data_IF_434064034972
#
_entry.id   IF_434064034972
#
_cell.length_a   1.000
_cell.length_b   1.000
_cell.length_c   1.000
_cell.angle_alpha   90.00
_cell.angle_beta   90.00
_cell.angle_gamma   90.00
#
_symmetry.space_group_name_H-M   'P 1'
#
loop_
_entity.id
_entity.type
_entity.pdbx_description
1 polymer ?
#
# COMPACT_ATOMS: atom_id res chain seq x y z
N UNK A 1 4.19 -17.50 31.38
CA UNK A 1 3.63 -17.52 30.30
C UNK A 1 4.56 -17.54 29.66
N UNK A 2 5.06 -18.67 28.93
CA UNK A 2 6.07 -18.54 27.63
C UNK A 2 5.97 -18.15 27.01
N UNK A 3 6.46 -16.79 26.06
CA UNK A 3 6.25 -15.77 24.71
C UNK A 3 6.59 -16.99 23.68
N UNK A 4 4.97 -17.39 23.65
CA UNK A 4 5.17 -17.95 21.85
C UNK A 4 6.21 -16.94 21.12
N UNK A 5 7.13 -17.19 19.96
CA UNK A 5 7.49 -16.83 19.11
C UNK A 5 6.19 -16.13 18.18
N UNK A 6 6.77 -15.08 17.04
CA UNK A 6 5.80 -15.12 16.13
C UNK A 6 5.59 -15.69 14.63
N UNK A 7 6.48 -16.74 14.70
CA UNK A 7 6.32 -18.03 13.92
C UNK A 7 5.53 -19.27 14.45
N UNK A 8 5.56 -19.40 15.62
CA UNK A 8 4.53 -20.15 16.35
C UNK A 8 3.30 -19.73 16.64
N UNK A 9 3.07 -18.53 16.49
CA UNK A 9 1.57 -17.74 16.25
C UNK A 9 1.03 -17.76 14.80
N UNK A 10 2.10 -17.65 13.53
CA UNK A 10 1.96 -17.38 12.58
C UNK A 10 1.34 -18.85 11.99
N UNK A 11 1.98 -20.31 12.19
CA UNK A 11 1.52 -21.61 12.15
C UNK A 11 0.33 -22.06 12.14
N UNK A 12 -0.64 -20.72 13.15
CA UNK A 12 -1.73 -21.34 13.14
C UNK A 12 -3.05 -20.85 12.44
N UNK A 13 -2.60 -19.93 11.68
CA UNK A 13 -3.22 -18.99 10.04
C UNK A 13 -2.74 -19.53 9.23
N UNK A 14 -3.48 -19.35 7.77
CA UNK A 14 -2.86 -19.49 6.42
C UNK A 14 -2.55 -18.22 5.88
N UNK A 15 -2.91 -17.17 6.28
CA UNK A 15 -2.68 -16.07 5.94
C UNK A 15 -2.20 -14.97 7.27
N UNK A 16 -1.02 -14.60 6.69
CA UNK A 16 -0.47 -13.33 7.42
C UNK A 16 -0.49 -12.03 6.72
N UNK A 17 -1.21 -10.62 7.46
CA UNK A 17 -0.98 -9.37 7.14
C UNK A 17 -0.18 -8.66 7.94
N UNK A 18 0.68 -7.74 7.24
CA UNK A 18 1.83 -7.25 8.01
C UNK A 18 1.76 -5.85 7.51
N UNK A 19 1.79 -5.21 8.81
CA UNK A 19 1.81 -3.52 8.69
C UNK A 19 3.24 -3.05 8.12
N UNK A 20 3.05 -2.07 6.98
CA UNK A 20 4.82 -1.82 6.46
C UNK A 20 5.15 -1.12 7.22
N UNK A 21 5.03 0.03 7.91
CA UNK A 21 5.71 1.26 8.63
C UNK A 21 5.57 0.96 10.07
N UNK A 22 6.91 0.33 10.96
CA UNK A 22 7.11 0.05 12.17
C UNK A 22 7.16 -1.35 12.71
N UNK A 23 6.66 -2.48 11.04
CA UNK A 23 6.49 -3.70 11.34
C UNK A 23 7.68 -4.80 10.56
N UNK A 24 7.56 -3.89 8.80
CA UNK A 24 8.34 -4.41 8.01
C UNK A 24 9.63 -3.43 7.86
N UNK A 25 9.38 -2.48 7.57
CA UNK A 25 10.31 -1.47 7.90
C UNK A 25 10.20 -0.32 8.88
N UNK A 26 11.45 0.96 9.04
CA UNK A 26 11.02 1.98 9.56
C UNK A 26 11.92 3.19 8.88
N UNK A 27 12.35 4.03 9.75
CA UNK A 27 13.10 5.50 9.06
C UNK A 27 14.21 5.02 8.86
N UNK A 28 15.19 3.72 9.36
CA UNK A 28 16.44 3.30 8.57
C UNK A 28 16.44 2.03 7.81
N UNK A 29 15.58 1.69 7.29
CA UNK A 29 15.22 0.79 6.44
C UNK A 29 14.39 -0.56 6.98
N UNK A 30 15.01 -1.51 6.24
CA UNK A 30 14.24 -2.58 6.89
C UNK A 30 14.50 -3.03 8.34
N UNK A 31 13.35 -3.95 8.92
CA UNK A 31 13.57 -4.03 10.21
C UNK A 31 14.72 -5.70 10.20
N UNK A 32 15.45 -5.32 11.43
CA UNK A 32 16.27 -6.52 11.46
C UNK A 32 14.98 -8.00 11.62
N UNK A 33 15.86 -9.34 10.94
CA UNK A 33 15.12 -10.36 11.22
C UNK A 33 13.94 -10.41 10.07
N UNK A 34 13.07 -9.60 9.77
CA UNK A 34 11.87 -9.63 8.70
C UNK A 34 12.53 -10.00 7.08
N UNK A 35 13.33 -10.21 6.88
CA UNK A 35 13.90 -10.97 5.07
C UNK A 35 13.45 -12.50 5.45
N UNK A 36 14.17 -12.77 6.56
CA UNK A 36 14.34 -14.29 7.32
C UNK A 36 12.46 -14.80 7.79
N UNK A 37 11.99 -13.80 8.53
CA UNK A 37 10.44 -14.19 8.69
C UNK A 37 9.44 -13.97 7.45
N UNK A 38 10.03 -13.58 6.65
CA UNK A 38 8.96 -14.12 5.12
C UNK A 38 9.74 -14.97 4.67
N UNK A 39 10.87 -14.98 4.75
CA UNK A 39 11.25 -16.27 3.86
C UNK A 39 10.65 -17.38 4.90
N UNK A 40 10.44 -17.76 6.10
CA UNK A 40 10.34 -18.89 6.72
C UNK A 40 8.59 -19.20 6.74
N UNK A 41 8.18 -17.83 6.61
CA UNK A 41 6.26 -17.68 5.99
C UNK A 41 6.16 -18.26 5.03
N UNK A 42 7.27 -18.23 3.49
CA UNK A 42 6.73 -18.75 2.35
C UNK A 42 7.40 -20.22 2.42
N UNK A 43 8.53 -20.80 3.05
CA UNK A 43 8.47 -21.76 2.98
C UNK A 43 7.09 -22.85 3.96
N UNK A 44 6.74 -21.90 4.95
CA UNK A 44 5.39 -23.06 5.38
C UNK A 44 4.09 -22.85 5.03
N UNK A 45 4.27 -22.27 3.52
CA UNK A 45 3.02 -22.12 2.65
C UNK A 45 2.28 -20.67 3.13
N UNK A 46 2.17 -20.27 4.11
CA UNK A 46 1.38 -19.32 3.96
C UNK A 46 1.28 -17.92 3.21
N UNK A 47 0.24 -17.43 3.06
CA UNK A 47 -0.45 -16.32 2.18
C UNK A 47 0.05 -15.07 3.03
N UNK A 48 1.21 -14.64 2.46
CA UNK A 48 1.75 -12.89 3.15
C UNK A 48 0.85 -11.36 2.50
N UNK A 49 0.74 -10.74 2.69
CA UNK A 49 0.00 -9.26 2.35
C UNK A 49 0.88 -8.29 3.33
N UNK A 50 1.62 -7.30 2.80
CA UNK A 50 2.22 -5.93 3.19
C UNK A 50 1.00 -5.02 2.98
N UNK A 51 0.53 -4.15 4.39
CA UNK A 51 -0.24 -3.55 4.54
C UNK A 51 -0.04 -2.13 4.11
N UNK A 52 -0.51 -0.69 3.57
CA UNK A 52 0.30 0.43 4.20
C UNK A 52 -0.75 1.34 3.74
N UNK A 53 -0.17 2.68 4.86
CA UNK A 53 -0.56 3.99 4.40
C UNK A 53 -0.57 4.78 3.35
N UNK A 54 0.61 4.36 2.67
CA UNK A 54 1.14 5.11 1.58
C UNK A 54 0.50 5.45 0.10
N UNK A 55 -0.52 6.00 0.29
CA UNK A 55 -1.07 5.94 -1.45
C UNK A 55 -0.91 7.00 -2.25
N UNK A 56 1.13 7.34 -2.46
CA UNK A 56 1.83 8.13 -3.02
C UNK A 56 2.18 6.89 -3.96
N UNK A 57 2.69 5.89 -4.11
CA UNK A 57 2.50 5.00 -5.06
C UNK A 57 1.94 3.61 -5.36
N UNK A 58 2.11 2.95 -6.39
CA UNK A 58 1.22 1.64 -6.54
C UNK A 58 1.92 1.04 -6.44
N UNK A 59 1.11 -0.59 -6.02
CA UNK A 59 1.92 -1.50 -5.28
C UNK A 59 3.08 -1.73 -6.12
N UNK A 60 2.87 -1.98 -7.00
CA UNK A 60 4.70 -1.92 -8.56
C UNK A 60 5.82 -1.40 -7.54
N UNK A 61 5.97 0.23 -7.39
CA UNK A 61 5.93 0.89 -7.29
C UNK A 61 7.00 0.86 -5.56
N UNK A 62 5.82 0.05 -5.09
CA UNK A 62 5.90 -0.52 -3.64
C UNK A 62 7.03 -2.07 -3.60
N UNK A 63 6.38 -2.87 -4.15
CA UNK A 63 7.42 -3.95 -4.48
C UNK A 63 8.64 -3.91 -4.76
N UNK A 64 8.89 -3.45 -6.10
CA UNK A 64 10.38 -2.61 -6.25
C UNK A 64 10.84 -1.95 -5.03
N UNK A 65 10.47 -0.62 -4.51
CA UNK A 65 11.06 -0.62 -3.54
C UNK A 65 11.47 -1.51 -1.84
N UNK A 66 10.90 -2.37 -1.63
CA UNK A 66 10.66 -3.15 -0.92
C UNK A 66 12.18 -4.43 -1.34
N UNK A 67 12.67 -4.49 -2.97
CA UNK A 67 13.27 -4.90 -2.94
C UNK A 67 14.76 -4.53 -3.18
N UNK A 68 14.89 -2.91 -3.66
CA UNK A 68 15.58 -2.23 -3.09
C UNK A 68 16.14 -2.05 -1.96
N UNK A 69 15.26 -2.10 -1.31
CA UNK A 69 15.84 -1.93 0.39
C UNK A 69 16.14 -3.27 0.88
N UNK A 70 16.79 -4.57 0.35
CA UNK A 70 16.83 -5.52 0.63
C UNK A 70 15.90 -7.14 0.88
N UNK A 71 14.62 -6.55 0.23
CA UNK A 71 13.28 -7.55 0.24
C UNK A 71 12.80 -8.37 -0.48
N UNK A 72 13.71 -8.62 -1.01
CA UNK A 72 12.94 -9.40 -2.65
C UNK A 72 12.27 -10.58 -2.61
N UNK A 73 11.51 -10.47 -3.89
CA UNK A 73 10.39 -11.21 -4.26
C UNK A 73 9.11 -11.16 -3.56
N UNK A 74 8.82 -9.72 -3.20
CA UNK A 74 7.59 -9.36 -2.45
C UNK A 74 6.57 -8.90 -3.86
N UNK A 75 6.03 -9.47 -4.47
CA UNK A 75 5.42 -9.47 -5.36
C UNK A 75 4.06 -8.22 -5.53
N UNK A 76 3.66 -7.51 -6.72
CA UNK A 76 2.90 -6.22 -6.42
C UNK A 76 1.45 -6.89 -5.92
N UNK A 77 0.93 -8.06 -6.16
CA UNK A 77 -0.50 -8.66 -5.57
C UNK A 77 -0.28 -8.60 -4.03
N UNK A 78 0.89 -8.75 -3.34
CA UNK A 78 0.91 -8.79 -1.63
C UNK A 78 1.57 -7.56 -1.24
N UNK A 79 0.66 -6.18 -1.83
CA UNK A 79 0.93 -5.16 -1.55
C UNK A 79 -0.47 -4.26 -1.45
N UNK A 80 -0.59 -4.35 -0.57
CA UNK A 80 -1.90 -3.61 -0.32
C UNK A 80 -1.71 -2.37 0.25
N UNK A 81 -2.41 -1.14 -0.71
CA UNK A 81 -2.58 0.62 -0.05
C UNK A 81 -3.48 0.84 -0.34
N UNK A 82 -3.62 2.14 1.01
CA UNK A 82 -5.22 2.61 1.19
C UNK A 82 -5.39 3.50 -0.03
N UNK A 83 -4.44 4.16 -0.84
CA UNK A 83 -4.94 4.47 -2.25
C UNK A 83 -5.51 3.16 -3.20
N UNK A 84 -5.61 1.93 -2.84
CA UNK A 84 -5.56 0.82 -3.39
C UNK A 84 -7.56 1.08 -2.88
N UNK A 85 -7.82 1.54 -1.84
CA UNK A 85 -9.07 1.12 -1.19
C UNK A 85 -9.87 2.44 -1.67
N UNK A 86 -8.84 3.63 -2.10
CA UNK A 86 -9.40 5.17 -2.33
C UNK A 86 -9.73 5.33 -4.44
N UNK A 87 -9.04 4.10 -4.97
CA UNK A 87 -9.75 3.91 -6.25
C UNK A 87 -10.93 2.79 -5.83
N UNK A 88 -11.11 1.94 -5.40
CA UNK A 88 -12.39 1.14 -5.34
C UNK A 88 -13.53 1.82 -5.00
N UNK A 89 -13.34 2.60 -4.06
CA UNK A 89 -14.33 3.76 -3.49
C UNK A 89 -14.54 5.01 -4.98
N UNK A 90 -13.54 5.20 -5.59
CA UNK A 90 -13.82 6.11 -6.43
C UNK A 90 -14.45 5.59 -7.65
N UNK A 91 -14.33 4.52 -7.91
CA UNK A 91 -15.06 3.81 -9.07
C UNK A 91 -16.56 3.43 -8.74
N UNK A 92 -16.60 3.06 -7.65
CA UNK A 92 -18.20 2.75 -6.78
C UNK A 92 -19.04 4.13 -6.68
N UNK A 93 -18.43 5.27 -6.87
CA UNK A 93 -19.19 6.16 -5.71
C UNK A 93 -19.38 7.28 -6.46
N UNK A 94 -18.06 7.71 -7.31
CA UNK A 94 -17.85 9.07 -8.03
C UNK A 94 -18.01 8.22 -9.28
N UNK A 95 -17.82 7.57 -10.09
CA UNK A 95 -17.65 7.44 -11.61
C UNK A 95 -17.21 8.09 -12.68
N UNK A 96 -17.90 9.17 -12.57
CA UNK A 96 -17.03 10.30 -13.47
C UNK A 96 -16.96 11.35 -12.68
N UNK A 97 -16.13 11.97 -13.78
CA UNK A 97 -15.79 13.81 -13.28
C UNK A 97 -14.37 13.66 -13.38
N UNK A 98 -14.15 14.67 -11.92
CA UNK A 98 -12.71 15.16 -12.10
C UNK A 98 -12.60 15.47 -10.13
N UNK A 99 -11.54 14.96 -9.53
CA UNK A 99 -11.13 14.39 -8.46
C UNK A 99 -9.96 15.75 -7.89
N UNK A 100 -10.39 16.80 -6.93
CA UNK A 100 -9.40 17.11 -6.22
C UNK A 100 -8.03 16.14 -5.40
N UNK A 101 -6.90 16.35 -5.91
CA UNK A 101 -5.87 15.76 -4.47
C UNK A 101 -5.28 16.89 -4.47
N UNK A 102 -4.23 16.73 -3.02
CA UNK A 102 -3.45 16.82 -2.18
C UNK A 102 -1.75 15.92 -2.34
N UNK A 103 -1.44 16.48 -2.85
CA UNK A 103 -0.07 15.79 -2.83
C UNK A 103 0.93 15.86 -4.16
N UNK A 104 1.63 15.19 -4.14
CA UNK A 104 2.58 14.39 -5.08
C UNK A 104 1.75 14.45 -6.67
N UNK A 105 2.39 14.79 -7.88
CA UNK A 105 1.61 14.18 -8.68
C UNK A 105 1.80 12.43 -9.29
N UNK A 106 2.45 11.94 -8.64
CA UNK A 106 2.32 10.38 -8.26
C UNK A 106 1.04 10.06 -7.60
N UNK A 107 0.11 11.02 -6.57
CA UNK A 107 -0.63 10.74 -5.58
C UNK A 107 -2.22 10.58 -6.32
N UNK A 108 -2.08 11.01 -7.66
CA UNK A 108 -2.98 11.56 -8.43
C UNK A 108 -3.29 9.68 -9.57
N UNK A 109 -2.27 8.90 -9.18
CA UNK A 109 -2.04 7.31 -9.60
C UNK A 109 -3.36 6.46 -9.65
N UNK A 110 -4.25 6.66 -8.13
CA UNK A 110 -5.36 5.84 -8.10
C UNK A 110 -6.44 6.36 -8.61
N UNK A 111 -6.46 7.77 -8.47
CA UNK A 111 -7.70 8.64 -9.44
C UNK A 111 -7.90 8.51 -10.87
N UNK A 112 -6.58 8.39 -11.53
CA UNK A 112 -6.41 8.16 -12.79
C UNK A 112 -6.71 6.53 -12.87
N UNK A 113 -6.55 5.65 -12.65
CA UNK A 113 -6.70 4.63 -12.76
C UNK A 113 -7.84 3.69 -12.50
N UNK A 114 -9.09 4.75 -11.65
CA UNK A 114 -10.40 4.39 -11.84
C UNK A 114 -11.14 5.56 -12.79
N UNK A 115 -10.36 6.04 -13.95
CA UNK A 115 -11.06 6.68 -15.06
C UNK A 115 -11.40 7.73 -14.93
N UNK A 116 -10.97 8.42 -14.08
CA UNK A 116 -11.47 9.89 -13.32
C UNK A 116 -10.38 11.40 -13.50
N UNK A 117 -10.76 12.06 -14.45
CA UNK A 117 -9.67 13.13 -14.12
C UNK A 117 -9.32 13.29 -12.83
N UNK A 118 -7.87 13.54 -12.44
CA UNK A 118 -7.49 14.30 -11.79
C UNK A 118 -6.71 15.99 -11.79
N UNK A 119 -7.18 16.53 -10.65
CA UNK A 119 -6.59 17.90 -10.65
C UNK A 119 -6.08 18.63 -9.12
N UNK A 120 -5.05 18.91 -9.25
CA UNK A 120 -4.25 19.18 -7.76
C UNK A 120 -4.52 20.78 -7.06
N UNK A 121 -4.94 20.30 -5.79
CA UNK A 121 -5.66 21.66 -5.10
C UNK A 121 -4.91 22.84 -5.32
N UNK A 122 -3.22 22.90 -5.66
CA UNK A 122 -2.67 23.85 -6.30
C UNK A 122 -2.98 24.43 -7.65
N UNK A 123 -3.73 24.05 -8.20
CA UNK A 123 -4.58 24.39 -9.71
C UNK A 123 -5.53 24.90 -9.45
N UNK A 124 -6.19 24.78 -8.67
CA UNK A 124 -7.42 24.73 -8.50
C UNK A 124 -7.93 26.55 -8.00
N UNK A 125 -8.49 27.19 -8.89
CA UNK A 125 -9.47 28.38 -8.61
C UNK A 125 -10.52 28.51 -7.57
N UNK A 126 -10.38 29.03 -6.75
CA UNK A 126 -11.69 28.98 -5.84
C UNK A 126 -12.93 29.31 -6.21
N UNK A 127 -12.85 30.24 -7.36
CA UNK A 127 -13.90 30.32 -8.08
C UNK A 127 -14.36 29.56 -8.55
N UNK A 128 -13.58 28.02 -9.37
CA UNK A 128 -14.24 26.84 -9.96
C UNK A 128 -14.74 25.98 -9.33
N UNK A 129 -15.04 25.93 -8.20
CA UNK A 129 -15.57 25.08 -6.85
C UNK A 129 -16.47 24.41 -7.11
N UNK A 130 -17.27 25.28 -7.35
CA UNK A 130 -18.63 24.57 -8.02
C UNK A 130 -18.96 23.15 -9.24
N UNK A 131 -17.48 23.24 -9.89
CA UNK A 131 -17.22 21.73 -10.43
C UNK A 131 -16.89 20.56 -9.66
N UNK A 132 -16.70 20.53 -8.58
CA UNK A 132 -16.42 19.68 -7.75
C UNK A 132 -17.34 18.79 -6.84
N UNK A 133 -17.83 17.89 -7.41
CA UNK A 133 -18.70 17.10 -7.10
C UNK A 133 -18.09 16.26 -6.42
#
# INVERSE_FOLDING_TARGET
MEANTFLEIADQYKAIFLDSYGVVKNHRGLIPGVPETIRSLRAAGKTIRILTNDASRSPEQQAERFEAQGLPGIAPEEVITSGMMAKLFLEQKVRTGSVAYLGTESAAHYILAANLNSKSVSEIDLEDCDEIT
#
